data_IF_387958131704
#
_entry.id   IF_387958131704
#
_cell.length_a   1.000
_cell.length_b   1.000
_cell.length_c   1.000
_cell.angle_alpha   90.00
_cell.angle_beta   90.00
_cell.angle_gamma   90.00
#
_symmetry.space_group_name_H-M   'P 1'
#
loop_
_entity.id
_entity.type
_entity.pdbx_description
1 polymer ?
#
# COMPACT_ATOMS: atom_id res chain seq x y z
N UNK A 1 7.87 -7.83 30.19
CA UNK A 1 8.16 -8.63 29.04
C UNK A 1 7.25 -8.51 27.80
N UNK A 2 7.71 -8.15 26.56
CA UNK A 2 6.96 -8.47 25.37
C UNK A 2 6.37 -9.40 25.00
N UNK A 3 5.36 -9.98 25.14
CA UNK A 3 4.47 -11.16 25.04
C UNK A 3 4.35 -11.73 23.60
N UNK A 4 5.55 -11.87 23.24
CA UNK A 4 5.38 -12.67 21.70
C UNK A 4 4.88 -13.19 20.88
N UNK A 5 4.39 -14.10 21.25
CA UNK A 5 2.73 -15.22 21.01
C UNK A 5 2.08 -14.16 20.51
N UNK A 6 1.13 -13.02 21.73
CA UNK A 6 0.47 -12.01 21.19
C UNK A 6 0.75 -10.79 20.44
N UNK A 7 1.71 -10.32 20.20
CA UNK A 7 2.48 -9.76 19.43
C UNK A 7 2.47 -10.38 17.48
N UNK A 8 2.81 -11.45 17.69
CA UNK A 8 2.94 -12.53 16.51
C UNK A 8 1.38 -12.78 15.52
N UNK A 9 0.27 -13.21 16.54
CA UNK A 9 -1.19 -13.05 16.34
C UNK A 9 -1.66 -11.83 16.47
N UNK A 10 -1.29 -10.56 16.33
CA UNK A 10 -1.96 -9.13 16.49
C UNK A 10 -1.30 -8.97 15.21
N UNK A 11 0.13 -9.30 14.33
CA UNK A 11 0.13 -9.11 12.69
C UNK A 11 -0.74 -9.90 12.00
N UNK A 12 -1.08 -11.41 12.55
CA UNK A 12 -1.39 -12.05 11.10
C UNK A 12 -2.83 -11.92 10.78
N UNK A 13 -3.27 -11.44 12.12
CA UNK A 13 -4.30 -10.41 11.88
C UNK A 13 -4.89 -9.45 11.23
N UNK A 14 -3.75 -8.41 11.34
CA UNK A 14 -3.67 -6.80 10.25
C UNK A 14 -3.51 -7.15 9.34
N UNK A 15 -2.16 -8.40 8.60
CA UNK A 15 -2.09 -8.71 7.45
C UNK A 15 -3.32 -9.42 6.93
N UNK A 16 -4.16 -10.47 7.74
CA UNK A 16 -5.27 -10.74 6.75
C UNK A 16 -6.14 -9.90 6.77
N UNK A 17 -6.70 -9.14 7.48
CA UNK A 17 -7.11 -8.04 6.93
C UNK A 17 -6.98 -6.98 6.16
N UNK A 18 -5.58 -6.75 5.88
CA UNK A 18 -5.04 -6.49 4.80
C UNK A 18 -5.48 -6.80 3.09
N UNK A 19 -5.17 -8.00 3.24
CA UNK A 19 -5.36 -9.02 1.84
C UNK A 19 -6.38 -8.83 1.68
N UNK A 20 -7.46 -9.32 2.87
CA UNK A 20 -9.02 -9.30 2.68
C UNK A 20 -9.98 -8.10 1.95
N UNK A 21 -8.91 -6.71 2.33
CA UNK A 21 -9.39 -5.69 1.64
C UNK A 21 -8.82 -5.08 0.86
N UNK A 22 -7.55 -6.11 0.50
CA UNK A 22 -6.54 -5.41 -0.82
C UNK A 22 -7.72 -6.17 -1.99
N UNK A 23 -7.95 -7.35 -1.82
CA UNK A 23 -8.67 -8.24 -3.11
C UNK A 23 -10.16 -7.46 -3.20
N UNK A 24 -10.75 -7.55 -1.84
CA UNK A 24 -12.39 -6.79 -2.09
C UNK A 24 -12.46 -6.05 -2.98
N UNK A 25 -11.33 -4.50 -2.86
CA UNK A 25 -11.42 -3.37 -3.36
C UNK A 25 -10.63 -3.17 -5.17
N UNK A 26 -9.67 -3.96 -5.13
CA UNK A 26 -8.89 -3.99 -6.28
C UNK A 26 -9.01 -5.30 -7.29
N UNK A 27 -9.59 -7.01 -7.50
CA UNK A 27 -9.61 -7.87 -7.78
C UNK A 27 -10.51 -7.99 -8.88
N UNK A 28 -11.60 -6.97 -9.31
CA UNK A 28 -12.45 -7.15 -10.39
C UNK A 28 -11.93 -5.10 -10.97
N UNK A 29 -11.06 -4.58 -10.71
CA UNK A 29 -10.54 -3.71 -11.30
C UNK A 29 -9.89 -4.12 -12.98
N UNK A 30 -10.85 -3.53 -13.87
CA UNK A 30 -10.12 -3.98 -15.13
C UNK A 30 -8.73 -3.44 -15.62
N UNK A 31 -8.30 -1.87 -15.11
CA UNK A 31 -7.29 -1.51 -15.38
C UNK A 31 -6.43 -0.99 -13.69
N UNK A 32 -5.35 -1.77 -13.62
CA UNK A 32 -4.57 -1.22 -12.58
C UNK A 32 -3.41 -0.42 -12.41
N UNK A 33 -2.96 0.63 -11.82
CA UNK A 33 -1.54 0.99 -11.47
C UNK A 33 -0.67 1.08 -10.23
N UNK A 34 0.68 0.02 -10.90
CA UNK A 34 1.01 0.06 -9.96
C UNK A 34 2.36 1.07 -10.12
N UNK A 35 2.63 1.90 -8.44
CA UNK A 35 3.53 3.41 -8.65
C UNK A 35 4.33 3.35 -7.72
N UNK A 36 5.62 2.99 -7.46
CA UNK A 36 6.70 3.18 -7.19
C UNK A 36 7.38 4.53 -7.09
N UNK A 37 7.50 4.96 -5.43
CA UNK A 37 7.68 7.02 -5.63
C UNK A 37 8.97 6.45 -4.95
N UNK A 38 10.10 6.79 -5.23
CA UNK A 38 11.31 7.05 -4.48
C UNK A 38 11.52 8.75 -4.43
N UNK A 39 11.96 8.98 -2.89
CA UNK A 39 12.49 10.29 -2.73
C UNK A 39 14.01 10.76 -3.37
N UNK A 40 14.54 11.74 -4.16
CA UNK A 40 15.79 11.80 -4.28
C UNK A 40 16.62 12.38 -2.88
N UNK A 41 15.80 12.47 -1.77
CA UNK A 41 16.70 13.25 -0.74
C UNK A 41 16.39 11.93 0.29
N UNK A 42 17.34 11.59 1.06
CA UNK A 42 17.42 10.73 2.14
C UNK A 42 16.88 10.80 3.24
N UNK A 43 15.06 10.71 2.55
CA UNK A 43 13.88 10.79 4.02
C UNK A 43 13.76 9.60 4.29
N UNK A 44 13.96 9.71 6.07
CA UNK A 44 14.03 8.26 6.84
C UNK A 44 12.62 8.60 7.39
N UNK A 45 12.23 9.97 8.03
CA UNK A 45 11.20 9.88 8.66
C UNK A 45 9.39 9.78 8.26
N UNK A 46 9.01 9.14 8.74
CA UNK A 46 7.56 8.54 7.86
C UNK A 46 6.65 9.78 7.84
N UNK A 47 6.53 10.04 9.00
CA UNK A 47 5.65 11.52 8.89
C UNK A 47 5.70 12.46 8.06
N UNK A 48 7.21 12.90 7.85
CA UNK A 48 7.27 13.72 6.52
C UNK A 48 7.07 13.58 5.51
N UNK A 49 7.49 11.84 5.51
CA UNK A 49 7.22 11.24 3.79
C UNK A 49 5.69 10.83 3.68
N UNK A 50 4.84 10.79 4.36
CA UNK A 50 3.19 10.67 4.92
C UNK A 50 2.77 11.97 4.19
N UNK A 51 3.23 13.08 4.73
CA UNK A 51 3.17 15.00 4.27
C UNK A 51 2.94 15.05 2.82
N UNK A 52 4.31 14.53 2.28
CA UNK A 52 4.22 14.46 1.02
C UNK A 52 3.61 13.62 -0.16
N UNK A 53 3.50 12.22 0.80
CA UNK A 53 2.38 11.50 -0.12
C UNK A 53 1.22 12.38 0.02
N UNK A 54 0.63 12.71 1.28
CA UNK A 54 -0.78 13.02 1.20
C UNK A 54 -1.17 14.12 0.20
N UNK A 55 0.50 15.16 0.15
CA UNK A 55 0.31 16.37 -1.18
C UNK A 55 0.29 15.99 -2.65
N UNK A 56 1.07 14.44 -2.30
CA UNK A 56 1.02 13.74 -3.99
C UNK A 56 -0.85 13.47 -4.20
N UNK A 57 -1.67 12.88 -3.67
CA UNK A 57 -2.56 12.09 -3.89
C UNK A 57 -3.54 13.74 -3.75
N UNK A 58 -3.53 14.68 -3.50
CA UNK A 58 -4.19 15.85 -3.11
C UNK A 58 -4.36 16.53 -4.99
N UNK A 59 -3.06 16.82 -5.31
CA UNK A 59 -2.73 17.07 -6.68
C UNK A 59 -3.26 15.70 -7.67
N UNK A 60 -2.94 14.85 -7.41
CA UNK A 60 -3.51 13.80 -8.23
C UNK A 60 -4.47 13.85 -8.47
N UNK A 61 -5.78 13.77 -7.59
CA UNK A 61 -6.93 13.91 -7.47
C UNK A 61 -7.48 14.82 -8.24
N UNK A 62 -6.79 16.35 -8.20
CA UNK A 62 -7.32 17.43 -8.61
C UNK A 62 -6.20 17.33 -10.36
N UNK A 63 -5.93 16.70 -10.59
CA UNK A 63 -5.50 16.51 -11.94
C UNK A 63 -6.69 14.89 -13.06
N UNK A 64 -6.63 14.34 -11.98
CA UNK A 64 -7.27 13.37 -12.79
C UNK A 64 -8.73 13.05 -12.31
N UNK A 65 -9.42 14.18 -11.54
CA UNK A 65 -11.02 14.57 -11.72
C UNK A 65 -11.54 13.72 -11.55
N UNK A 66 -11.46 12.54 -10.78
CA UNK A 66 -11.79 11.67 -10.33
C UNK A 66 -11.29 11.11 -9.07
N UNK A 67 -12.41 10.57 -8.14
CA UNK A 67 -12.15 9.58 -7.13
C UNK A 67 -11.08 8.29 -7.46
N UNK A 68 -9.95 8.22 -7.10
CA UNK A 68 -9.10 7.03 -6.89
C UNK A 68 -9.12 6.25 -5.47
N UNK A 69 -9.36 4.68 -5.46
CA UNK A 69 -8.76 4.04 -4.57
C UNK A 69 -7.26 3.60 -4.71
N UNK A 70 -6.82 3.80 -3.58
CA UNK A 70 -5.00 3.32 -3.69
C UNK A 70 -4.97 2.25 -2.09
N UNK A 71 -4.02 1.19 -2.34
CA UNK A 71 -3.56 1.03 -1.16
C UNK A 71 -1.81 0.98 -1.52
N UNK A 72 -1.28 1.89 -0.40
CA UNK A 72 -0.19 2.52 -0.58
C UNK A 72 1.10 1.92 1.06
N UNK A 73 2.45 1.15 0.66
CA UNK A 73 3.15 0.59 1.57
C UNK A 73 3.99 1.45 1.71
N UNK A 74 4.88 1.77 2.46
CA UNK A 74 6.10 2.21 2.72
C UNK A 74 7.03 0.79 3.27
N UNK A 75 8.48 1.38 2.32
CA UNK A 75 9.54 0.42 2.72
C UNK A 75 10.72 1.66 2.81
N UNK A 76 11.43 0.93 3.53
CA UNK A 76 13.42 1.59 3.55
C UNK A 76 13.90 0.84 2.16
N UNK A 77 14.29 1.75 1.37
CA UNK A 77 15.77 1.37 0.60
C UNK A 77 16.64 1.18 1.41
N UNK A 78 17.60 0.42 -0.25
CA UNK A 78 18.94 -0.34 1.00
C UNK A 78 19.88 0.65 2.01
N UNK A 79 19.63 2.48 1.09
CA UNK A 79 19.94 3.23 1.77
C UNK A 79 19.13 4.29 2.86
N UNK A 80 18.39 3.35 3.56
CA UNK A 80 17.62 4.10 4.27
C UNK A 80 16.47 5.12 3.99
N UNK A 81 16.34 5.84 2.43
CA UNK A 81 15.21 6.44 2.35
C UNK A 81 13.98 5.52 1.89
N UNK A 82 12.78 6.30 2.39
CA UNK A 82 11.51 5.80 2.08
C UNK A 82 11.20 5.54 1.02
N UNK A 83 10.45 4.11 0.39
CA UNK A 83 9.90 4.25 -0.57
C UNK A 83 8.13 3.66 -0.47
N UNK A 84 7.69 4.34 -1.61
CA UNK A 84 5.77 4.31 -1.64
C UNK A 84 5.64 3.31 -2.92
N UNK A 85 5.22 2.24 -2.36
CA UNK A 85 4.75 1.10 -3.63
C UNK A 85 2.98 1.52 -3.08
N UNK A 86 2.49 1.65 -4.30
CA UNK A 86 1.12 2.30 -4.32
C UNK A 86 0.41 1.18 -5.72
N UNK A 87 -0.74 1.05 -5.15
CA UNK A 87 -1.48 0.61 -6.62
C UNK A 87 -2.90 1.04 -6.35
N UNK A 88 -3.27 1.05 -7.76
CA UNK A 88 -4.51 2.12 -7.63
C UNK A 88 -5.47 1.57 -8.67
N UNK A 89 -6.55 1.63 -8.18
CA UNK A 89 -8.03 1.00 -9.12
C UNK A 89 -8.23 1.33 -10.55
N UNK A 90 -7.38 2.72 -11.10
CA UNK A 90 -7.49 2.61 -12.17
C UNK A 90 -6.21 2.88 -12.97
N UNK A 91 -6.16 2.77 -14.59
CA UNK A 91 -5.06 3.71 -14.83
C UNK A 91 -5.20 4.46 -14.54
N UNK A 92 -3.81 5.52 -14.89
CA UNK A 92 -2.82 6.51 -14.47
C UNK A 92 -1.88 7.02 -15.20
N UNK A 93 -1.65 7.87 -16.32
CA UNK A 93 -0.62 8.33 -17.04
C UNK A 93 0.16 8.36 -16.05
N UNK A 94 1.84 8.15 -16.76
CA UNK A 94 2.84 8.53 -16.15
C UNK A 94 2.87 10.47 -15.99
N UNK A 95 2.71 10.91 -17.45
CA UNK A 95 2.70 12.39 -17.27
C UNK A 95 1.89 13.19 -16.23
N UNK A 96 1.12 12.57 -16.01
CA UNK A 96 -0.41 12.69 -14.60
C UNK A 96 0.85 12.95 -13.50
N UNK A 97 1.65 11.65 -12.80
CA UNK A 97 1.98 11.01 -12.21
C UNK A 97 3.78 11.88 -11.50
N UNK A 98 4.35 12.09 -12.73
CA UNK A 98 4.89 13.16 -12.89
C UNK A 98 4.75 14.68 -12.80
N UNK A 99 3.68 15.15 -13.03
CA UNK A 99 2.88 16.27 -13.24
C UNK A 99 2.63 16.62 -11.28
N UNK A 100 2.45 15.37 -10.36
CA UNK A 100 2.23 15.18 -8.91
C UNK A 100 3.42 15.06 -7.95
N UNK A 101 4.28 14.26 -8.48
CA UNK A 101 5.84 13.87 -7.66
C UNK A 101 6.66 14.50 -8.15
N UNK A 102 7.03 15.85 -7.53
CA UNK A 102 8.39 16.37 -7.66
C UNK A 102 9.43 16.18 -6.94
N UNK A 103 9.41 14.98 -5.80
CA UNK A 103 10.67 14.70 -5.01
C UNK A 103 11.41 14.35 -5.24
N UNK A 104 11.60 13.27 -6.62
CA UNK A 104 11.95 12.14 -6.95
C UNK A 104 11.47 11.25 -8.57
N UNK A 105 12.36 9.72 -8.34
CA UNK A 105 12.02 9.21 -9.00
C UNK A 105 10.64 8.33 -8.90
N UNK A 106 10.39 8.05 -10.18
CA UNK A 106 8.82 7.03 -9.96
C UNK A 106 8.92 6.43 -11.55
N UNK A 107 8.36 5.27 -11.11
CA UNK A 107 8.47 3.62 -12.00
C UNK A 107 6.78 3.71 -11.90
N UNK A 108 6.08 3.37 -12.84
CA UNK A 108 4.93 3.50 -13.27
C UNK A 108 4.26 1.94 -13.93
N UNK A 109 3.85 0.78 -13.42
CA UNK A 109 3.57 -0.07 -14.27
C UNK A 109 1.86 -0.13 -14.79
N UNK A 110 1.33 -0.41 -15.75
CA UNK A 110 0.14 -0.10 -15.89
C UNK A 110 -0.18 -1.76 -16.34
N UNK A 111 -1.36 -2.10 -15.42
CA UNK A 111 -1.52 -3.86 -15.48
C UNK A 111 -2.97 -3.66 -15.79
N UNK A 112 -3.04 -4.38 -17.33
CA UNK A 112 -4.22 -4.61 -18.15
C UNK A 112 -4.52 -6.37 -17.60
N UNK A 113 -5.61 -6.54 -17.64
CA UNK A 113 -6.16 -7.92 -17.34
C UNK A 113 -6.60 -7.92 -15.62
N UNK A 114 -7.67 -8.63 -15.62
CA UNK A 114 -8.14 -8.85 -14.21
C UNK A 114 -7.01 -10.16 -13.48
N UNK A 115 -6.15 -9.74 -12.21
CA UNK A 115 -5.36 -10.59 -11.79
C UNK A 115 -5.44 -10.75 -10.12
N UNK A 116 -6.51 -11.52 -9.95
CA UNK A 116 -6.27 -11.62 -8.48
C UNK A 116 -4.89 -11.89 -7.51
N UNK A 117 -4.61 -12.90 -8.40
CA UNK A 117 -2.86 -13.21 -8.02
C UNK A 117 -2.09 -11.65 -8.53
N UNK A 118 -2.24 -10.89 -9.68
CA UNK A 118 -1.27 -9.75 -8.57
C UNK A 118 -1.57 -8.87 -7.57
N UNK A 119 -2.66 -9.14 -7.68
CA UNK A 119 -2.93 -8.21 -5.73
C UNK A 119 -2.68 -8.95 -4.86
N UNK A 120 -2.28 -10.59 -4.93
CA UNK A 120 -2.04 -11.55 -4.25
C UNK A 120 -0.54 -11.24 -4.06
N UNK A 121 -0.02 -11.23 -5.32
CA UNK A 121 1.52 -11.21 -5.07
C UNK A 121 2.34 -9.94 -4.22
N UNK A 122 1.04 -8.59 -4.77
CA UNK A 122 1.84 -7.13 -4.77
C UNK A 122 1.69 -7.57 -2.82
N UNK A 123 0.40 -7.61 -2.40
CA UNK A 123 0.77 -7.90 -0.86
C UNK A 123 1.31 -8.93 -0.31
N UNK A 124 1.70 -9.43 -0.31
CA UNK A 124 2.45 -10.99 -0.29
C UNK A 124 4.03 -10.40 -0.09
N UNK A 125 4.76 -9.72 -1.57
CA UNK A 125 5.55 -8.61 -1.54
C UNK A 125 6.14 -7.75 -0.35
N UNK A 126 5.76 -7.27 -0.61
CA UNK A 126 5.18 -5.53 0.14
C UNK A 126 5.01 -5.81 1.83
N UNK A 127 3.55 -6.43 2.11
CA UNK A 127 3.30 -6.51 3.07
C UNK A 127 3.75 -7.68 4.22
N UNK A 128 3.42 -8.88 3.61
CA UNK A 128 3.67 -10.12 4.24
C UNK A 128 5.11 -10.88 4.31
N UNK A 129 6.14 -10.61 3.12
CA UNK A 129 6.94 -11.07 3.32
C UNK A 129 8.29 -10.18 4.36
N UNK A 130 7.93 -8.68 4.37
CA UNK A 130 8.82 -8.28 5.21
C UNK A 130 8.48 -8.46 6.86
N UNK A 131 7.37 -9.00 6.74
CA UNK A 131 7.08 -8.70 8.60
C UNK A 131 7.48 -10.56 8.79
N UNK A 132 7.86 -11.79 7.76
CA UNK A 132 8.40 -12.84 8.27
C UNK A 132 9.58 -12.91 8.47
N UNK A 133 10.51 -12.04 8.07
CA UNK A 133 12.04 -12.32 7.56
C UNK A 133 12.49 -11.26 8.79
N UNK A 134 12.66 -12.02 9.94
CA UNK A 134 13.14 -11.76 11.13
C UNK A 134 14.20 -10.68 11.66
N UNK A 135 15.11 -10.59 10.24
CA UNK A 135 15.84 -9.35 10.32
C UNK A 135 15.34 -7.63 10.42
N UNK A 136 13.61 -7.68 10.45
CA UNK A 136 12.55 -6.33 10.56
C UNK A 136 12.70 -6.01 12.02
N UNK A 137 13.52 -6.48 12.85
CA UNK A 137 13.90 -5.94 14.22
C UNK A 137 14.00 -3.93 14.41
N UNK A 138 14.41 -3.57 12.99
CA UNK A 138 14.39 -2.40 12.40
C UNK A 138 13.27 -1.36 11.91
N UNK A 139 12.21 -2.56 11.33
CA UNK A 139 12.11 -2.43 9.77
C UNK A 139 10.42 -1.79 10.08
N UNK A 140 9.61 -1.07 11.34
CA UNK A 140 8.86 0.12 11.07
C UNK A 140 8.88 0.77 12.16
N UNK A 141 8.02 1.65 12.29
CA UNK A 141 8.66 2.58 13.62
C UNK A 141 7.31 2.41 14.47
N UNK A 142 7.66 1.55 15.86
CA UNK A 142 6.43 0.80 16.31
C UNK A 142 5.33 1.79 16.58
N UNK A 143 4.17 1.28 16.10
CA UNK A 143 2.77 2.56 15.82
C UNK A 143 2.52 2.74 14.84
N UNK A 144 3.40 2.95 13.94
CA UNK A 144 3.12 3.13 12.38
C UNK A 144 3.12 2.23 11.36
N UNK A 145 1.62 2.13 11.10
CA UNK A 145 1.21 1.04 9.81
C UNK A 145 2.03 1.31 8.87
N UNK A 146 2.82 0.30 8.24
CA UNK A 146 3.25 -0.52 7.26
C UNK A 146 2.70 0.16 5.45
N UNK A 147 1.47 0.00 5.94
CA UNK A 147 0.27 0.21 4.69
C UNK A 147 -0.56 1.36 4.97
N UNK A 148 -1.69 2.01 4.18
CA UNK A 148 -2.61 2.67 4.35
C UNK A 148 -3.56 2.60 2.82
N UNK A 149 -4.64 2.25 2.92
CA UNK A 149 -5.96 2.77 1.87
C UNK A 149 -6.22 3.64 2.21
N UNK A 150 -6.76 4.51 0.91
CA UNK A 150 -7.48 5.21 0.60
C UNK A 150 -8.96 5.34 1.41
N UNK A 151 -9.88 6.73 1.57
CA UNK A 151 -10.73 6.61 2.15
C UNK A 151 -12.34 5.73 1.88
N UNK A 152 -12.13 5.84 0.77
CA UNK A 152 -13.50 5.29 -0.30
C UNK A 152 -13.00 3.42 -0.37
N UNK A 153 -11.99 3.05 0.15
CA UNK A 153 -11.62 1.33 0.13
C UNK A 153 -13.05 1.42 1.02
N UNK A 154 -13.40 0.26 0.49
CA UNK A 154 -14.56 -0.67 1.41
C UNK A 154 -13.98 -2.20 2.09
N UNK A 155 -14.36 -2.03 3.51
CA UNK A 155 -14.12 -3.68 3.75
C UNK A 155 -15.18 -4.61 3.54
N UNK A 156 -14.39 -6.14 3.28
CA UNK A 156 -15.61 -6.56 2.92
C UNK A 156 -16.45 -7.05 4.08
N UNK A 157 -17.65 -7.72 3.61
CA UNK A 157 -18.97 -7.78 4.13
C UNK A 157 -18.60 -9.27 4.50
N UNK A 158 -18.33 -9.59 5.80
CA UNK A 158 -17.91 -11.07 6.51
C UNK A 158 -19.66 -11.47 7.18
N UNK A 159 -19.57 -12.52 6.00
CA UNK A 159 -21.30 -12.95 6.67
C UNK A 159 -20.63 -13.97 8.59
N UNK A 160 -21.20 -13.15 9.43
CA UNK A 160 -20.83 -14.13 10.80
C UNK A 160 -21.77 -14.46 10.77
N UNK A 161 -21.92 -15.79 11.15
CA UNK A 161 -23.02 -17.09 11.61
C UNK A 161 -23.94 -17.34 10.06
N UNK A 162 -23.30 -18.55 9.25
CA UNK A 162 -24.25 -19.22 8.70
C UNK A 162 -24.26 -20.66 9.78
N UNK A 163 -25.16 -20.58 10.56
CA UNK A 163 -25.18 -21.95 11.43
C UNK A 163 -26.10 -22.34 10.18
N UNK A 164 -25.32 -23.97 10.31
CA UNK A 164 -25.82 -25.00 9.57
C UNK A 164 -26.88 -25.67 10.28
N UNK A 165 -28.25 -25.43 9.64
CA UNK A 165 -29.09 -26.52 10.14
C UNK A 165 -28.74 -27.97 9.45
#
# INVERSE_FOLDING_TARGET
>A
MLNYKKLKNSCYRSQNKCISKAIYNFSECNNLTLITLTFKENITDVKIANQQFNLFIKRLKYLYQSDLKYLKVYEYQKRGAIHFQIIFDKYISSKIIRKCWNYGIINSLSINNKYIDFIKYFVYRYITKPLIKEETQKVYDLNIKSYQFSYNCKNPKVKVGVNYE
#
